data_IF_815786531737
#
_entry.id   IF_815786531737
#
_cell.length_a   1.000
_cell.length_b   1.000
_cell.length_c   1.000
_cell.angle_alpha   90.00
_cell.angle_beta   90.00
_cell.angle_gamma   90.00
#
_symmetry.space_group_name_H-M   'P 1'
#
loop_
_entity.id
_entity.type
_entity.pdbx_description
1 polymer ?
#
# COMPACT_ATOMS: atom_id res chain seq x y z
N UNK A 1 11.16 -24.54 17.97
CA UNK A 1 10.16 -23.36 18.16
C UNK A 1 10.78 -22.27 17.21
N UNK A 2 10.46 -21.94 15.88
CA UNK A 2 11.17 -21.28 15.13
C UNK A 2 10.71 -19.56 16.07
N UNK A 3 11.65 -18.78 16.19
CA UNK A 3 11.38 -17.18 16.79
C UNK A 3 10.85 -16.89 15.12
N UNK A 4 9.48 -16.65 15.07
CA UNK A 4 8.82 -15.28 13.75
C UNK A 4 9.55 -14.67 14.16
N UNK A 5 10.86 -14.47 13.83
CA UNK A 5 11.51 -12.56 13.57
C UNK A 5 10.78 -11.45 13.35
N UNK A 6 10.08 -10.85 13.98
CA UNK A 6 9.05 -9.55 13.54
C UNK A 6 9.42 -9.05 12.35
N UNK A 7 10.61 -8.87 11.93
CA UNK A 7 11.19 -8.80 10.56
C UNK A 7 10.60 -9.44 9.46
N UNK A 8 10.34 -10.71 9.66
CA UNK A 8 9.35 -11.61 8.39
C UNK A 8 8.13 -11.25 8.82
N UNK A 9 7.39 -10.99 9.74
CA UNK A 9 5.91 -10.35 9.65
C UNK A 9 5.66 -9.13 9.07
N UNK A 10 7.13 -8.03 9.18
CA UNK A 10 7.02 -6.73 8.87
C UNK A 10 7.20 -6.79 7.60
N UNK A 11 7.80 -7.70 6.99
CA UNK A 11 8.17 -8.02 4.97
C UNK A 11 6.50 -8.92 4.36
N UNK A 12 5.99 -9.49 5.25
CA UNK A 12 4.88 -9.99 4.95
C UNK A 12 3.59 -9.11 5.04
N UNK A 13 3.95 -8.34 5.60
CA UNK A 13 2.39 -6.77 5.61
C UNK A 13 2.70 -6.47 4.66
N UNK A 14 4.00 -5.78 4.46
CA UNK A 14 4.61 -4.76 2.93
C UNK A 14 4.24 -5.20 1.97
N UNK A 15 4.61 -6.94 2.14
CA UNK A 15 3.70 -7.51 0.53
C UNK A 15 2.38 -7.92 0.30
N UNK A 16 1.85 -7.63 1.43
CA UNK A 16 0.62 -7.67 1.43
C UNK A 16 -0.39 -6.78 1.12
N UNK A 17 -0.06 -5.42 1.41
CA UNK A 17 -0.41 -4.01 1.29
C UNK A 17 -0.11 -3.89 -0.25
N UNK A 18 1.19 -4.44 -0.67
CA UNK A 18 2.05 -3.81 -1.86
C UNK A 18 0.70 -4.51 -2.79
N UNK A 19 0.26 -5.88 -2.68
CA UNK A 19 -0.44 -6.57 -3.69
C UNK A 19 -1.50 -6.05 -3.45
N UNK A 20 -2.41 -5.84 -2.31
CA UNK A 20 -3.93 -5.04 -2.52
C UNK A 20 -3.62 -3.75 -2.81
N UNK A 21 -2.76 -3.05 -3.26
CA UNK A 21 -2.77 -1.59 -3.71
C UNK A 21 -2.72 -1.67 -5.02
N UNK A 22 -1.60 -2.76 -5.59
CA UNK A 22 -1.63 -2.86 -7.09
C UNK A 22 -2.80 -3.65 -7.63
N UNK A 23 -3.65 -4.71 -7.18
CA UNK A 23 -4.89 -4.99 -7.47
C UNK A 23 -5.99 -4.11 -7.60
N UNK A 24 -5.95 -3.22 -6.63
CA UNK A 24 -6.82 -2.27 -6.75
C UNK A 24 -6.18 -1.36 -7.98
N UNK A 25 -5.40 -0.82 -8.52
CA UNK A 25 -4.71 0.22 -9.09
C UNK A 25 -5.35 -0.65 -10.88
N UNK A 26 -4.65 -1.83 -10.51
CA UNK A 26 -5.19 -2.74 -12.02
C UNK A 26 -6.74 -3.10 -12.03
N UNK A 27 -7.32 -3.26 -11.03
CA UNK A 27 -8.82 -3.48 -11.54
C UNK A 27 -9.29 -2.03 -12.00
N UNK A 28 -8.89 -0.63 -11.40
CA UNK A 28 -9.20 0.73 -12.09
C UNK A 28 -8.67 0.82 -13.39
N UNK A 29 -7.52 0.23 -13.68
CA UNK A 29 -7.35 0.37 -15.54
C UNK A 29 -7.86 -0.76 -15.71
N UNK A 30 -8.92 -1.74 -15.39
CA UNK A 30 -9.43 -2.82 -16.10
C UNK A 30 -10.84 -2.09 -15.96
N UNK A 31 -11.50 -1.29 -15.87
CA UNK A 31 -12.41 -0.47 -15.50
C UNK A 31 -12.54 0.72 -16.43
N UNK A 32 -11.09 0.64 -16.78
CA UNK A 32 -11.38 2.42 -17.98
C UNK A 32 -11.12 3.40 -17.04
N UNK A 33 -10.71 3.63 -15.88
CA UNK A 33 -10.33 4.59 -14.81
C UNK A 33 -9.13 4.81 -14.86
N UNK A 34 -8.89 5.85 -14.61
CA UNK A 34 -7.17 6.59 -13.85
C UNK A 34 -6.81 5.11 -13.18
N UNK A 35 -5.51 5.35 -13.37
CA UNK A 35 -4.90 4.53 -12.17
C UNK A 35 -4.49 5.15 -11.21
N UNK A 36 -5.40 5.64 -10.74
CA UNK A 36 -5.44 6.37 -9.21
C UNK A 36 -6.46 6.27 -8.38
N UNK A 37 -5.74 5.75 -6.79
CA UNK A 37 -6.02 5.27 -5.56
C UNK A 37 -6.17 6.44 -4.63
N UNK A 38 -7.40 6.46 -3.95
CA UNK A 38 -7.37 7.51 -2.74
C UNK A 38 -6.61 7.55 -1.27
N UNK A 39 -5.28 7.98 -1.37
CA UNK A 39 -4.43 7.61 -0.26
C UNK A 39 -4.64 7.59 1.07
N UNK A 40 -6.08 8.61 1.71
CA UNK A 40 -6.44 8.32 2.84
C UNK A 40 -7.45 6.53 2.93
N UNK A 41 -7.98 6.43 1.88
CA UNK A 41 -8.73 5.22 1.47
C UNK A 41 -8.29 3.90 1.54
N UNK A 42 -7.15 3.84 0.91
CA UNK A 42 -6.18 2.92 1.22
C UNK A 42 -5.10 2.87 2.77
N UNK A 43 -5.22 3.65 2.96
CA UNK A 43 -4.46 3.99 3.81
C UNK A 43 -5.53 3.00 5.80
N UNK A 44 -6.78 3.72 5.67
CA UNK A 44 -8.16 2.94 6.29
C UNK A 44 -8.26 1.52 6.04
N UNK A 45 -8.32 1.39 4.67
CA UNK A 45 -8.66 -0.15 4.48
C UNK A 45 -7.85 -0.77 4.63
N UNK A 46 -5.79 -0.37 4.68
CA UNK A 46 -5.37 -1.67 5.24
C UNK A 46 -4.86 -1.51 6.78
N UNK A 47 -5.06 -0.34 7.14
CA UNK A 47 -5.76 -0.17 8.92
C UNK A 47 -6.54 -1.09 9.04
N UNK A 48 -7.51 -1.48 8.89
CA UNK A 48 -8.71 -2.54 8.58
C UNK A 48 -8.30 -3.56 8.94
N UNK A 49 -7.76 -4.29 7.82
CA UNK A 49 -7.56 -4.96 7.43
C UNK A 49 -5.82 -5.61 8.02
N UNK A 50 -5.20 -4.98 8.50
CA UNK A 50 -4.09 -5.56 9.50
C UNK A 50 -4.04 -5.36 10.50
N UNK A 51 -5.41 -4.67 11.27
CA UNK A 51 -5.16 -4.11 12.14
C UNK A 51 -3.75 -3.35 13.14
N UNK A 52 -2.92 -2.53 11.81
CA UNK A 52 -1.66 -1.77 12.05
C UNK A 52 -2.44 -0.04 12.37
N UNK A 53 -1.78 0.74 13.06
CA UNK A 53 -1.77 2.35 13.08
C UNK A 53 -1.33 2.32 11.56
N UNK A 54 -2.11 4.22 11.60
CA UNK A 54 -2.36 5.02 10.39
C UNK A 54 -0.86 4.91 10.23
N UNK A 55 0.40 5.59 11.29
CA UNK A 55 1.79 5.82 10.92
C UNK A 55 2.22 4.75 10.33
N UNK A 56 1.77 3.36 10.75
CA UNK A 56 2.73 2.58 10.56
C UNK A 56 2.35 2.22 9.09
N UNK A 57 1.33 2.12 8.48
CA UNK A 57 0.59 1.93 6.97
C UNK A 57 1.37 2.94 6.17
N UNK A 58 1.22 4.03 6.76
CA UNK A 58 2.19 5.37 5.82
C UNK A 58 3.29 4.95 5.24
N UNK A 59 4.24 4.71 6.82
CA UNK A 59 5.50 4.08 6.63
C UNK A 59 5.74 2.82 5.74
N UNK A 60 5.02 2.18 5.39
CA UNK A 60 5.05 1.12 4.49
C UNK A 60 4.68 1.78 3.06
N UNK A 61 3.46 2.17 3.37
CA UNK A 61 3.84 2.69 1.71
C UNK A 61 4.45 3.90 1.17
N UNK A 62 5.07 4.38 1.88
CA UNK A 62 6.42 5.65 1.69
C UNK A 62 7.55 4.35 1.39
N UNK A 63 8.07 3.59 2.01
CA UNK A 63 8.68 2.26 2.21
C UNK A 63 8.54 1.66 0.30
N UNK A 64 7.58 1.55 -0.06
CA UNK A 64 6.85 1.09 -1.73
C UNK A 64 7.10 2.11 -2.65
N UNK A 65 6.99 3.55 -2.13
CA UNK A 65 6.97 4.80 -2.68
C UNK A 65 8.57 4.90 -3.09
N UNK A 66 9.63 4.53 -2.25
CA UNK A 66 10.86 4.30 -2.73
C UNK A 66 11.46 2.94 -3.16
N UNK A 67 10.52 2.61 -3.62
CA UNK A 67 11.02 1.25 -4.59
C UNK A 67 10.55 1.21 -5.86
N UNK A 68 10.03 2.64 -5.84
CA UNK A 68 9.58 3.16 -7.73
C UNK A 68 8.38 2.06 -7.99
N UNK A 69 7.65 1.85 -7.32
CA UNK A 69 6.91 1.11 -7.68
C UNK A 69 5.22 1.41 -7.78
N UNK A 70 5.14 2.56 -6.53
CA UNK A 70 4.01 3.51 -6.76
C UNK A 70 4.89 5.27 -6.53
N UNK A 71 3.75 5.70 -6.57
CA UNK A 71 4.11 7.00 -6.74
C UNK A 71 2.77 7.64 -5.54
N UNK A 72 3.32 7.82 -4.45
CA UNK A 72 2.16 8.53 -3.41
C UNK A 72 2.00 10.42 -3.48
N UNK A 73 1.27 10.86 -3.93
CA UNK A 73 1.00 12.12 -3.50
C UNK A 73 0.16 12.98 -2.76
N UNK A 74 0.92 13.01 -1.59
CA UNK A 74 0.15 13.20 -0.52
C UNK A 74 -0.79 14.25 -0.12
N UNK A 75 -0.63 15.37 -1.34
CA UNK A 75 -0.98 17.07 -1.17
C UNK A 75 -2.69 16.41 -2.15
N UNK A 76 -2.33 15.50 -2.79
CA UNK A 76 -3.84 15.40 -3.79
C UNK A 76 -4.92 14.30 -3.11
N UNK A 77 -4.00 13.54 -1.99
CA UNK A 77 -4.27 12.57 -1.58
C UNK A 77 -4.71 11.17 -2.48
N UNK A 78 -3.61 11.05 -3.24
CA UNK A 78 -3.54 10.01 -4.26
C UNK A 78 -2.40 8.80 -4.66
N UNK A 79 -2.83 7.90 -4.78
CA UNK A 79 -1.94 6.61 -5.06
C UNK A 79 -1.71 6.76 -6.38
N UNK A 80 -0.51 6.64 -7.11
CA UNK A 80 -0.56 6.00 -8.50
C UNK A 80 0.69 5.11 -8.89
N UNK A 81 0.67 4.20 -10.24
CA UNK A 81 0.98 3.39 -10.48
C UNK A 81 2.39 3.84 -11.20
N UNK A 82 3.87 3.70 -10.61
CA UNK A 82 4.90 4.08 -11.28
C UNK A 82 4.85 3.24 -12.87
N UNK A 83 5.13 3.90 -13.69
CA UNK A 83 5.34 3.19 -15.15
C UNK A 83 6.98 3.32 -15.43
#
# INVERSE_FOLDING_TARGET
MVKKDGAETRRQRIQEIKKDLFSALYEKRSNGEKEELGLSNSVVYQMYKTGLSESKIKEYIEILEKTGLIEVDFINDKIKCQT
#
